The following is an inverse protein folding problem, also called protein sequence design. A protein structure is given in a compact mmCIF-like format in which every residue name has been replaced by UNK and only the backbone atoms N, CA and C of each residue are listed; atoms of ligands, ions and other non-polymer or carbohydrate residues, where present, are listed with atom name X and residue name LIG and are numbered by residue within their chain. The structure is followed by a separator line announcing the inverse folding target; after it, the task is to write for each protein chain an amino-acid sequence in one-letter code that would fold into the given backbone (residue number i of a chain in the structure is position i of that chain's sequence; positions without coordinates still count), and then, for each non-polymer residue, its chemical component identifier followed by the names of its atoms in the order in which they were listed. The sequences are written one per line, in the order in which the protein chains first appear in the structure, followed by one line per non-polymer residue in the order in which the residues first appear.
data_IF_509924749214
#
_entry.id   IF_509924749214
#
_cell.length_a   1.000
_cell.length_b   1.000
_cell.length_c   1.000
_cell.angle_alpha   90.00
_cell.angle_beta   90.00
_cell.angle_gamma   90.00
#
_symmetry.space_group_name_H-M   'P 1'
#
loop_
_entity.id
_entity.type
_entity.pdbx_description
1 polymer ?
#
# COMPACT_ATOMS: atom_id res chain seq x y z
N UNK A 1 31.62 -32.38 47.16
CA UNK A 1 31.87 -31.86 45.97
C UNK A 1 30.76 -30.49 45.08
N UNK A 2 31.14 -29.69 44.41
CA UNK A 2 30.32 -28.29 44.31
C UNK A 2 29.53 -28.02 43.16
N UNK A 3 27.78 -28.34 43.21
CA UNK A 3 27.01 -28.51 42.32
C UNK A 3 26.96 -27.09 41.80
N UNK A 4 27.18 -26.59 40.68
CA UNK A 4 27.10 -25.17 40.70
C UNK A 4 25.65 -24.99 39.58
N UNK A 5 24.63 -24.44 39.76
CA UNK A 5 23.12 -24.45 39.40
C UNK A 5 23.72 -23.89 38.05
N UNK A 6 23.21 -23.53 37.16
CA UNK A 6 23.80 -22.62 35.80
C UNK A 6 22.18 -22.06 36.02
N UNK A 7 22.03 -20.77 36.29
CA UNK A 7 20.84 -20.02 35.85
C UNK A 7 21.02 -20.16 34.88
N UNK A 8 19.85 -20.63 33.48
CA UNK A 8 19.61 -20.17 32.56
C UNK A 8 18.50 -19.07 32.66
N UNK A 9 19.32 -17.75 32.16
CA UNK A 9 18.49 -16.76 32.05
C UNK A 9 18.04 -16.81 30.50
N UNK A 10 16.73 -17.00 30.46
CA UNK A 10 15.74 -16.58 29.44
C UNK A 10 15.64 -15.33 29.35
N UNK A 11 16.54 -14.62 28.43
CA UNK A 11 16.52 -13.47 28.13
C UNK A 11 15.11 -13.33 26.65
N UNK A 12 14.14 -12.98 27.71
CA UNK A 12 13.00 -12.61 26.61
C UNK A 12 13.25 -11.20 25.88
N UNK A 13 13.75 -11.83 24.97
CA UNK A 13 13.94 -10.86 23.80
C UNK A 13 12.04 -10.89 23.40
N UNK A 14 11.59 -9.23 23.56
CA UNK A 14 10.56 -8.89 23.77
C UNK A 14 10.48 -8.74 21.41
N UNK A 15 10.33 -9.71 20.71
CA UNK A 15 10.25 -9.36 19.55
C UNK A 15 8.67 -8.95 19.38
N UNK A 16 9.25 -7.16 19.00
CA UNK A 16 7.62 -6.63 18.83
C UNK A 16 6.91 -6.93 17.82
N UNK A 17 5.94 -7.68 18.51
CA UNK A 17 5.12 -8.46 17.03
C UNK A 17 4.53 -7.20 16.18
N UNK A 18 4.64 -6.83 15.34
CA UNK A 18 4.25 -5.88 14.17
C UNK A 18 2.52 -6.26 14.56
N UNK A 19 2.21 -5.06 15.31
CA UNK A 19 0.75 -5.19 15.79
C UNK A 19 -0.17 -5.55 14.36
N UNK A 20 -0.45 -6.06 13.58
CA UNK A 20 -1.48 -6.25 12.17
C UNK A 20 -2.36 -5.28 12.31
N UNK A 21 -2.84 -4.98 10.99
CA UNK A 21 -3.86 -4.48 10.47
C UNK A 21 -5.12 -4.73 11.39
N UNK A 22 -6.47 -3.43 11.69
CA UNK A 22 -7.68 -3.68 12.00
C UNK A 22 -8.12 -4.85 11.16
N UNK A 23 -8.69 -6.28 10.98
CA UNK A 23 -9.09 -6.90 9.58
C UNK A 23 -10.18 -5.62 9.45
N UNK A 24 -11.29 -5.49 9.66
CA UNK A 24 -12.10 -4.73 9.32
C UNK A 24 -11.58 -2.84 8.59
N UNK A 25 -10.62 -3.16 8.90
CA UNK A 25 -10.09 -2.00 8.55
C UNK A 25 -9.10 -1.91 7.14
N UNK A 26 -8.44 -3.42 7.51
CA UNK A 26 -7.92 -3.76 5.69
C UNK A 26 -8.82 -4.35 5.13
N UNK A 27 -9.71 -4.68 5.24
CA UNK A 27 -10.93 -5.28 4.60
C UNK A 27 -11.33 -3.72 3.14
N UNK A 28 -11.50 -2.67 4.43
CA UNK A 28 -12.17 -1.42 3.31
C UNK A 28 -10.57 -0.95 2.93
N UNK A 29 -9.44 -1.16 2.89
CA UNK A 29 -8.13 -0.97 2.23
C UNK A 29 -8.34 -1.55 1.03
N UNK A 30 -8.33 -3.11 1.10
CA UNK A 30 -8.51 -3.87 0.43
C UNK A 30 -9.87 -3.64 -1.23
N UNK A 31 -10.46 -2.86 -0.73
CA UNK A 31 -11.78 -2.23 -1.53
C UNK A 31 -11.11 -1.17 -2.34
N UNK A 32 -10.29 0.18 -1.34
CA UNK A 32 -9.54 1.30 -2.14
C UNK A 32 -8.36 0.65 -2.71
N UNK A 33 -8.00 -0.53 -3.24
CA UNK A 33 -6.63 -1.14 -3.84
C UNK A 33 -7.39 -1.89 -4.98
N UNK A 34 -8.86 -2.13 -4.73
CA UNK A 34 -9.36 -3.03 -5.91
C UNK A 34 -9.90 -1.63 -6.67
N UNK A 35 -10.47 -0.73 -6.60
CA UNK A 35 -11.11 0.60 -6.74
C UNK A 35 -9.70 1.10 -7.52
N UNK A 36 -8.88 1.51 -7.24
CA UNK A 36 -7.15 1.91 -8.07
C UNK A 36 -7.17 1.03 -9.26
N UNK A 37 -7.31 -0.77 -8.82
CA UNK A 37 -6.72 -1.52 -10.12
C UNK A 37 -7.85 -1.79 -10.97
N UNK A 38 -9.27 -0.95 -10.29
CA UNK A 38 -10.12 -0.77 -11.66
C UNK A 38 -10.39 0.27 -12.59
N UNK A 39 -9.79 1.43 -12.05
CA UNK A 39 -10.37 2.77 -12.54
C UNK A 39 -8.99 3.67 -13.62
N UNK A 40 -7.94 3.21 -12.23
CA UNK A 40 -6.75 3.92 -13.01
C UNK A 40 -6.35 3.54 -14.34
N UNK A 41 -5.53 4.25 -15.43
CA UNK A 41 -5.28 5.86 -15.17
C UNK A 41 -6.54 6.45 -15.13
N UNK A 42 -7.88 5.97 -15.53
CA UNK A 42 -8.73 7.02 -15.29
C UNK A 42 -9.17 8.26 -14.17
N UNK A 43 -8.38 9.26 -13.91
CA UNK A 43 -8.89 9.79 -12.35
C UNK A 43 -10.27 10.33 -12.26
N UNK A 44 -10.47 10.82 -12.78
CA UNK A 44 -11.92 11.10 -12.72
C UNK A 44 -13.33 10.40 -12.36
N UNK A 45 -12.73 8.58 -12.78
CA UNK A 45 -13.17 7.45 -12.64
C UNK A 45 -12.44 6.95 -10.81
N UNK A 46 -12.17 7.19 -11.29
CA UNK A 46 -10.73 6.34 -9.45
C UNK A 46 -11.66 7.68 -8.46
N UNK A 47 -11.51 8.80 -8.69
CA UNK A 47 -12.05 9.57 -7.72
C UNK A 47 -13.80 9.48 -7.25
N UNK A 48 -14.88 9.34 -8.51
CA UNK A 48 -16.39 9.15 -8.49
C UNK A 48 -16.33 7.59 -7.90
N UNK A 49 -15.22 6.82 -8.21
CA UNK A 49 -15.43 5.19 -6.94
C UNK A 49 -15.11 5.09 -6.14
N UNK A 50 -14.29 6.10 -5.88
CA UNK A 50 -13.30 6.41 -4.02
C UNK A 50 -15.00 7.12 -3.46
N UNK A 51 -15.17 8.33 -3.70
CA UNK A 51 -16.31 8.81 -3.16
C UNK A 51 -17.34 8.32 -3.01
N UNK A 52 -18.06 7.29 -3.88
CA UNK A 52 -19.08 6.35 -4.22
C UNK A 52 -19.02 5.32 -2.78
N UNK A 53 -17.64 4.61 -2.37
CA UNK A 53 -16.98 4.21 -1.59
C UNK A 53 -16.90 4.66 -0.15
N UNK A 54 -17.01 6.08 -0.34
CA UNK A 54 -17.44 6.11 1.22
C UNK A 54 -15.92 7.39 1.46
N UNK A 55 -15.23 7.48 0.64
CA UNK A 55 -13.90 8.09 1.07
C UNK A 55 -13.97 9.84 0.22
N UNK A 56 -13.22 10.58 1.55
CA UNK A 56 -13.77 11.69 1.39
C UNK A 56 -11.97 12.69 1.23
N UNK A 57 -11.82 12.79 0.43
CA UNK A 57 -11.13 14.64 -0.15
C UNK A 57 -10.54 14.77 0.96
N UNK A 58 -9.50 14.73 1.71
CA UNK A 58 -8.92 15.38 2.70
C UNK A 58 -7.49 16.24 2.37
N UNK A 59 -6.30 15.61 1.52
CA UNK A 59 -5.59 16.85 0.61
C UNK A 59 -5.49 17.17 -0.50
N UNK A 60 -5.47 18.30 -1.55
CA UNK A 60 -4.76 18.17 -2.88
C UNK A 60 -3.61 19.14 -2.79
N UNK A 61 -2.55 18.85 -3.46
CA UNK A 61 -1.31 19.81 -3.64
C UNK A 61 -0.81 19.91 -5.36
N UNK A 62 -2.15 19.79 -6.01
CA UNK A 62 -1.88 19.99 -7.56
C UNK A 62 -1.86 18.74 -8.18
N UNK A 63 -0.61 18.16 -7.51
CA UNK A 63 -0.13 16.72 -8.29
C UNK A 63 -0.81 15.21 -7.36
N UNK A 64 -1.17 15.48 -6.38
CA UNK A 64 -2.15 14.44 -5.40
C UNK A 64 -2.79 14.58 -4.95
N UNK A 65 -4.00 13.93 -5.24
CA UNK A 65 -5.67 14.00 -4.19
C UNK A 65 -5.17 12.52 -3.26
N UNK A 66 -5.13 13.15 -2.01
CA UNK A 66 -5.07 12.16 -1.53
C UNK A 66 -6.92 12.04 0.07
N UNK A 67 -7.27 10.86 -0.11
CA UNK A 67 -9.02 10.07 -0.07
C UNK A 67 -8.86 9.98 1.48
N UNK A 68 -9.29 9.93 2.59
CA UNK A 68 -9.37 9.03 3.86
C UNK A 68 -10.77 8.74 3.91
N UNK A 69 -10.71 7.21 4.80
CA UNK A 69 -11.55 7.10 5.53
C UNK A 69 -11.59 6.28 7.00
N UNK A 70 -12.48 5.84 7.53
CA UNK A 70 -12.65 5.35 9.23
C UNK A 70 -11.46 6.33 10.04
N UNK A 71 -11.59 7.50 9.88
CA UNK A 71 -10.97 8.27 10.82
C UNK A 71 -9.62 8.20 10.40
N UNK A 72 -8.70 8.72 9.03
CA UNK A 72 -7.64 8.21 8.35
C UNK A 72 -7.20 7.53 8.62
N UNK A 73 -7.59 6.14 9.35
CA UNK A 73 -6.84 5.22 9.06
C UNK A 73 -6.99 4.12 7.68
N UNK A 74 -7.00 4.31 6.99
CA UNK A 74 -6.76 4.32 5.61
C UNK A 74 -6.58 5.51 4.43
N UNK A 75 -5.59 5.88 3.96
CA UNK A 75 -5.37 6.49 3.00
C UNK A 75 -5.54 6.26 1.39
N UNK A 76 -5.63 6.69 0.73
CA UNK A 76 -5.46 6.61 -0.68
C UNK A 76 -4.93 7.79 -2.03
N UNK A 77 -3.83 8.03 -1.90
CA UNK A 77 -3.16 8.84 -3.05
C UNK A 77 -3.34 8.45 -4.46
N UNK A 78 -4.09 9.50 -5.10
CA UNK A 78 -4.01 9.13 -6.54
C UNK A 78 -3.32 10.55 -7.33
N UNK A 79 -2.52 10.38 -8.38
CA UNK A 79 -2.14 11.35 -8.99
C UNK A 79 -3.17 11.91 -9.96
N UNK A 80 -3.01 13.46 -9.80
CA UNK A 80 -3.85 14.18 -10.54
C UNK A 80 -3.37 14.53 -12.34
N UNK A 81 -3.53 14.68 -13.19
CA UNK A 81 -3.22 14.70 -14.75
C UNK A 81 -2.12 15.82 -15.01
N UNK A 82 -1.54 16.57 -13.81
CA UNK A 82 -1.03 17.13 -14.04
C UNK A 82 0.95 16.51 -13.60
N UNK A 83 0.41 15.38 -12.52
CA UNK A 83 1.39 14.54 -12.42
C UNK A 83 2.25 13.95 -13.72
N UNK A 84 3.04 13.64 -13.88
CA UNK A 84 4.09 12.99 -15.24
C UNK A 84 3.62 11.41 -15.19
N UNK A 85 3.31 11.06 -14.10
CA UNK A 85 3.02 9.31 -14.02
C UNK A 85 1.34 9.19 -13.60
N UNK A 86 0.60 8.20 -13.79
CA UNK A 86 -0.76 8.18 -13.36
C UNK A 86 0.10 6.94 -11.94
N UNK A 87 -0.46 7.59 -10.71
CA UNK A 87 -0.26 6.27 -9.68
C UNK A 87 -1.69 6.62 -8.79
N UNK A 88 -1.33 5.64 -7.78
CA UNK A 88 -2.40 4.88 -6.90
C UNK A 88 -1.21 4.51 -5.76
N UNK A 89 -1.32 4.78 -4.68
CA UNK A 89 -0.97 4.62 -3.37
C UNK A 89 -2.06 4.30 -2.26
N UNK A 90 -2.12 3.15 -1.62
CA UNK A 90 -3.21 2.72 -0.89
C UNK A 90 -2.48 2.34 0.58
N UNK A 91 -2.52 3.31 1.85
CA UNK A 91 -1.61 3.28 3.00
C UNK A 91 -2.71 2.81 4.26
N UNK A 92 -2.85 1.63 5.17
CA UNK A 92 -3.45 1.13 6.13
C UNK A 92 -3.08 1.30 7.54
N UNK A 93 -3.51 1.97 8.23
CA UNK A 93 -3.00 1.38 9.50
C UNK A 93 -2.88 0.41 10.52
N UNK A 94 -1.58 0.56 10.72
CA UNK A 94 -0.85 -0.60 10.98
C UNK A 94 -0.32 -2.05 10.11
N UNK A 95 -0.88 -1.93 8.96
CA UNK A 95 -0.70 -2.66 8.00
C UNK A 95 0.95 -3.18 7.55
N UNK A 96 0.57 -4.25 7.85
CA UNK A 96 2.24 -5.16 7.81
C UNK A 96 2.51 -4.82 6.33
N UNK A 97 3.63 -5.35 5.74
CA UNK A 97 4.40 -5.78 4.26
C UNK A 97 3.67 -7.11 4.20
N UNK A 98 3.31 -8.01 5.22
CA UNK A 98 2.90 -9.27 4.52
C UNK A 98 1.26 -9.19 3.86
N UNK A 99 0.49 -8.14 4.69
CA UNK A 99 -0.87 -7.68 4.53
C UNK A 99 -0.50 -6.59 3.04
N UNK A 100 0.09 -5.99 2.88
CA UNK A 100 0.01 -5.30 1.66
C UNK A 100 0.60 -6.02 0.53
N UNK A 101 1.23 -6.98 0.79
CA UNK A 101 1.62 -7.61 -0.11
C UNK A 101 0.33 -8.32 -0.56
N UNK A 102 -1.00 -8.98 0.20
CA UNK A 102 -1.60 -10.24 -0.28
C UNK A 102 -2.47 -8.53 -1.03
N UNK A 103 -2.81 -7.53 -0.35
CA UNK A 103 -3.88 -6.39 -0.85
C UNK A 103 -3.21 -6.36 -2.64
N UNK A 104 -2.05 -6.61 -3.17
CA UNK A 104 -1.71 -6.32 -4.26
C UNK A 104 -2.18 -7.07 -5.36
N UNK A 105 -3.00 -8.09 -5.11
CA UNK A 105 -3.56 -9.08 -5.78
C UNK A 105 -4.52 -8.24 -7.49
N UNK A 106 -5.41 -7.73 -6.96
CA UNK A 106 -6.08 -6.53 -7.71
C UNK A 106 -5.27 -6.37 -8.58
N UNK A 107 -4.33 -5.88 -8.74
CA UNK A 107 -3.24 -5.09 -9.02
C UNK A 107 -2.41 -5.69 -9.66
N UNK A 108 -2.14 -6.83 -9.71
CA UNK A 108 -1.67 -7.96 -10.08
C UNK A 108 -1.89 -8.49 -11.51
N UNK A 109 -3.61 -8.99 -10.66
CA UNK A 109 -4.23 -10.12 -11.79
C UNK A 109 -4.55 -8.94 -12.88
N UNK A 110 -4.76 -7.54 -12.42
CA UNK A 110 -5.15 -6.84 -13.86
C UNK A 110 -4.22 -6.36 -15.08
N UNK A 111 -3.21 -6.38 -14.82
CA UNK A 111 -1.93 -6.20 -14.87
C UNK A 111 -0.91 -7.28 -15.07
N UNK A 112 -1.10 -8.61 -15.40
CA UNK A 112 -0.43 -9.64 -15.47
C UNK A 112 1.33 -9.99 -15.24
N UNK A 113 1.28 -9.03 -13.81
CA UNK A 113 2.66 -8.72 -13.37
C UNK A 113 2.91 -9.60 -12.83
N UNK A 114 4.51 -9.90 -13.09
CA UNK A 114 5.41 -11.11 -12.89
C UNK A 114 6.50 -10.50 -11.41
N UNK A 115 7.18 -10.93 -10.84
CA UNK A 115 8.25 -10.58 -9.87
C UNK A 115 8.75 -10.26 -10.48
N UNK A 116 9.58 -8.76 -9.55
CA UNK A 116 11.17 -8.54 -10.21
C UNK A 116 11.70 -8.25 -8.37
N UNK A 117 13.12 -8.02 -8.77
CA UNK A 117 14.13 -7.25 -7.42
C UNK A 117 13.05 -6.58 -6.68
N UNK A 118 13.26 -6.22 -5.75
CA UNK A 118 12.52 -5.00 -5.10
C UNK A 118 13.32 -4.05 -5.42
N UNK A 119 12.90 -2.57 -5.89
CA UNK A 119 12.85 -1.58 -6.23
C UNK A 119 14.31 -0.73 -5.37
N UNK A 120 13.85 -0.88 -4.28
CA UNK A 120 14.61 -0.40 -3.25
C UNK A 120 14.96 -1.14 -2.08
N UNK A 121 15.34 -0.75 -0.69
CA UNK A 121 15.63 -1.11 0.73
C UNK A 121 14.39 -0.92 1.43
N UNK A 122 13.41 -0.07 0.40
CA UNK A 122 12.06 0.66 1.64
C UNK A 122 10.94 -0.19 1.05
N UNK A 123 11.50 -1.52 -0.49
CA UNK A 123 10.30 -1.99 -1.18
C UNK A 123 10.81 -3.65 -0.57
N UNK A 124 9.62 -4.15 -0.46
CA UNK A 124 9.67 -5.83 -0.31
C UNK A 124 9.26 -6.50 -1.21
N UNK A 125 8.12 -6.49 -2.39
CA UNK A 125 7.60 -6.73 -2.79
C UNK A 125 7.73 -5.99 -4.09
N UNK A 126 7.85 -5.74 -5.65
CA UNK A 126 7.94 -5.54 -6.38
C UNK A 126 7.39 -6.40 -7.87
N UNK A 127 7.04 -6.14 -8.77
CA UNK A 127 5.93 -6.90 -9.64
C UNK A 127 6.21 -5.50 -10.77
N UNK A 128 6.56 -5.91 -11.98
CA UNK A 128 6.17 -5.08 -13.12
C UNK A 128 4.91 -5.91 -14.64
N UNK A 129 4.74 -5.46 -15.01
CA UNK A 129 3.13 -5.72 -16.15
C UNK A 129 2.46 -4.52 -17.05
N UNK A 130 1.97 -4.70 -17.49
CA UNK A 130 1.41 -3.74 -18.51
C UNK A 130 0.12 -3.77 -18.27
N UNK A 131 -0.46 -2.74 -17.90
CA UNK A 131 -1.70 -1.66 -17.74
C UNK A 131 -2.37 -0.91 -18.37
N UNK A 132 -3.91 -1.70 -19.16
CA UNK A 132 -4.37 -0.66 -20.10
C UNK A 132 -3.48 0.09 -20.62
N UNK A 133 -2.36 -0.45 -21.63
CA UNK A 133 -1.52 -0.17 -22.81
C UNK A 133 -0.50 0.87 -22.17
N UNK A 134 -0.30 0.96 -21.09
CA UNK A 134 1.41 1.14 -20.79
C UNK A 134 1.93 0.43 -19.39
N UNK A 135 3.31 0.17 -19.71
CA UNK A 135 3.97 -0.48 -18.29
C UNK A 135 3.47 0.11 -17.26
N UNK A 136 3.33 -0.87 -16.07
CA UNK A 136 3.00 -0.74 -14.57
C UNK A 136 4.22 -1.21 -13.27
N UNK A 137 4.42 -0.75 -12.39
CA UNK A 137 4.98 -1.10 -11.65
C UNK A 137 4.29 -1.31 -10.45
N UNK A 138 4.27 -1.90 -9.46
CA UNK A 138 3.17 -2.58 -8.08
C UNK A 138 4.20 -2.83 -7.43
N UNK A 139 4.21 -2.24 -6.21
CA UNK A 139 5.32 -2.56 -4.89
C UNK A 139 4.50 -2.21 -3.61
N UNK A 140 5.18 -2.96 -2.76
CA UNK A 140 4.99 -2.97 -1.07
C UNK A 140 6.44 -1.85 -0.77
N UNK A 141 6.04 -0.81 -0.27
CA UNK A 141 6.79 0.11 0.54
C UNK A 141 6.59 -0.47 2.04
N UNK A 142 7.47 -0.46 2.96
CA UNK A 142 7.47 -1.34 3.89
C UNK A 142 6.83 -0.58 5.07
N UNK A 143 7.15 0.83 5.12
CA UNK A 143 6.74 1.82 5.67
C UNK A 143 6.83 3.22 5.25
N UNK A 144 5.60 3.32 5.40
CA UNK A 144 4.84 4.79 4.75
C UNK A 144 4.20 5.38 6.05
N UNK A 145 5.02 6.68 6.27
CA UNK A 145 4.10 7.33 7.44
C UNK A 145 3.87 8.51 6.73
N UNK A 146 2.69 8.91 6.99
CA UNK A 146 1.72 10.05 6.69
C UNK A 146 1.53 10.62 7.72
N UNK A 147 1.19 11.99 7.82
CA UNK A 147 1.08 12.84 8.82
C UNK A 147 -0.04 12.10 9.68
N UNK A 148 -1.04 11.80 9.28
CA UNK A 148 -1.99 10.76 10.70
C UNK A 148 -2.05 9.31 10.26
N UNK A 149 -1.26 8.64 9.09
CA UNK A 149 -1.67 7.08 9.65
C UNK A 149 -0.11 6.52 9.34
N UNK A 150 0.47 5.50 9.85
CA UNK A 150 1.57 4.95 9.59
C UNK A 150 1.58 3.28 9.36
N UNK A 151 2.30 2.55 8.42
CA UNK A 151 1.85 1.03 7.94
C UNK A 151 2.75 0.79 6.67
N UNK A 152 2.44 -0.45 6.01
CA UNK A 152 3.33 -0.47 4.87
C UNK A 152 1.85 0.37 3.50
N UNK A 153 2.20 0.26 2.74
CA UNK A 153 1.48 0.44 1.87
C UNK A 153 1.78 -0.17 0.34
N UNK A 154 0.62 -0.08 -0.06
CA UNK A 154 0.27 -0.44 -1.63
C UNK A 154 0.45 0.90 -2.64
N UNK A 155 1.82 0.15 -3.85
CA UNK A 155 1.73 1.58 -4.68
C UNK A 155 1.79 1.02 -6.17
N UNK A 156 1.20 1.25 -6.97
CA UNK A 156 1.07 1.24 -8.48
C UNK A 156 1.30 2.76 -9.09
N UNK A 157 2.72 2.15 -10.00
CA UNK A 157 2.90 3.57 -10.81
C UNK A 157 3.18 2.98 -12.57
N UNK A 158 2.52 4.46 -13.26
CA UNK A 158 2.52 3.50 -14.51
C UNK A 158 4.29 4.28 -14.87
N UNK A 159 4.46 4.03 -15.72
CA UNK A 159 5.70 3.72 -16.21
C UNK A 159 5.59 4.91 -17.51
N UNK A 160 6.34 5.62 -18.26
CA UNK A 160 6.31 6.56 -19.30
C UNK A 160 6.89 5.47 -20.74
N UNK A 161 6.15 5.10 -21.44
CA UNK A 161 6.81 4.54 -22.49
C UNK A 161 7.65 5.38 -22.82
N UNK A 162 9.04 4.89 -23.07
CA UNK A 162 10.58 5.87 -23.13
C UNK A 162 10.25 5.97 -24.84
#
# INVERSE_FOLDING_TARGET
MKHAVLAFGLGIATASVAVAADPAVLAEGAKAVAICAENMPDIRKTKAALNDAGFRLDESDGRLHAYTRKGARIVVGITTPSARKPACMTVVSKMTPTEAQMLMQPWIKASHAQPIKALSKDHSFSHVGSFKGGPVVISVVNHAELKIVRGAAVIAVGLNNQ
#
